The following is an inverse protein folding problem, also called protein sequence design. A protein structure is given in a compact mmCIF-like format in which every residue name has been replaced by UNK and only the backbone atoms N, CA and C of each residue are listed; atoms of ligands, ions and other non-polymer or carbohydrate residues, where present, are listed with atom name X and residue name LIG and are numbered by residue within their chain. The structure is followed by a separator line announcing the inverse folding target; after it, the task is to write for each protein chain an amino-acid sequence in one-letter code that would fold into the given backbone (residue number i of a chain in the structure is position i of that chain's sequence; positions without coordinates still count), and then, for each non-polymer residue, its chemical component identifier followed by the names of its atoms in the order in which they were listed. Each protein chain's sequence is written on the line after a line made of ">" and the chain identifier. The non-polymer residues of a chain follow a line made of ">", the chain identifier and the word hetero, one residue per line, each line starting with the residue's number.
data_IF_687485784974
#
_entry.id   IF_687485784974
#
_cell.length_a   1.000
_cell.length_b   1.000
_cell.length_c   1.000
_cell.angle_alpha   90.00
_cell.angle_beta   90.00
_cell.angle_gamma   90.00
#
_symmetry.space_group_name_H-M   'P 1'
#
loop_
_entity.id
_entity.type
_entity.pdbx_description
1 polymer ?
#
# COMPACT_ATOMS: atom_id res chain seq x y z
N UNK A 1 -13.87 8.25 19.08
CA UNK A 1 -13.02 8.78 19.27
C UNK A 1 -12.37 8.67 20.56
N UNK A 2 -11.23 8.05 20.27
CA UNK A 2 -10.26 7.62 21.55
C UNK A 2 -9.59 8.93 22.15
N UNK A 3 -9.81 9.34 23.31
CA UNK A 3 -8.44 10.74 23.41
C UNK A 3 -7.08 10.81 23.16
N UNK A 4 -6.40 9.24 23.27
CA UNK A 4 -5.25 9.21 22.95
C UNK A 4 -4.97 9.36 21.45
N UNK A 5 -6.09 9.42 20.16
CA UNK A 5 -5.65 9.75 18.68
C UNK A 5 -5.64 10.49 18.17
N UNK A 6 -4.42 11.59 18.07
CA UNK A 6 -4.25 13.17 17.32
C UNK A 6 -4.79 12.98 15.78
N UNK A 7 -5.40 13.37 14.49
CA UNK A 7 -6.06 13.09 14.15
C UNK A 7 -5.51 14.42 12.74
N UNK A 8 -4.48 14.43 11.64
CA UNK A 8 -3.89 15.34 11.14
C UNK A 8 -4.07 15.38 9.65
N UNK A 9 -5.14 16.30 8.92
CA UNK A 9 -5.66 15.84 7.64
C UNK A 9 -4.33 16.52 6.73
N UNK A 10 -3.68 15.46 6.35
CA UNK A 10 -2.21 16.65 5.96
C UNK A 10 -1.70 15.36 4.82
N UNK A 11 -1.31 15.58 3.21
CA UNK A 11 -0.70 15.04 2.30
C UNK A 11 0.28 14.77 2.49
N UNK A 12 1.03 13.55 1.87
CA UNK A 12 2.34 13.45 2.30
C UNK A 12 3.42 13.81 1.43
N UNK A 13 2.81 14.09 0.39
CA UNK A 13 3.43 14.78 -0.84
C UNK A 13 4.38 16.02 -0.45
N UNK A 14 3.55 16.59 0.77
CA UNK A 14 4.34 18.02 1.45
C UNK A 14 5.01 17.94 2.55
N UNK A 15 6.44 17.78 2.16
CA UNK A 15 7.27 17.33 3.76
C UNK A 15 7.62 18.94 4.61
N UNK A 16 7.37 20.10 4.34
CA UNK A 16 7.05 21.20 4.98
C UNK A 16 5.59 20.69 6.13
N UNK A 17 4.67 20.18 5.12
CA UNK A 17 3.28 20.19 6.30
C UNK A 17 3.15 18.93 7.26
N UNK A 18 3.99 17.82 6.77
CA UNK A 18 4.09 16.66 7.61
C UNK A 18 5.28 16.41 8.42
N UNK A 19 6.34 16.99 8.21
CA UNK A 19 7.67 16.77 9.07
C UNK A 19 7.61 16.72 10.59
N UNK A 20 6.84 17.96 11.16
CA UNK A 20 7.35 17.71 12.45
C UNK A 20 6.23 17.54 13.29
N UNK A 21 5.13 16.38 12.81
CA UNK A 21 4.40 15.27 12.85
C UNK A 21 5.29 14.19 13.17
N UNK A 22 6.31 13.89 13.03
CA UNK A 22 7.23 12.91 13.16
C UNK A 22 7.77 12.98 14.78
N UNK A 23 7.74 14.55 15.58
CA UNK A 23 8.45 14.62 16.95
C UNK A 23 7.94 13.48 17.95
N UNK A 24 8.83 12.97 18.15
CA UNK A 24 8.48 11.92 19.62
C UNK A 24 8.22 10.86 19.35
N UNK A 25 8.04 10.35 18.07
CA UNK A 25 7.64 9.29 17.25
C UNK A 25 8.44 7.89 17.17
N UNK A 26 7.86 6.88 17.84
CA UNK A 26 8.94 5.84 17.96
C UNK A 26 8.68 4.79 16.70
N UNK A 27 7.46 4.09 16.12
CA UNK A 27 7.42 3.62 14.67
C UNK A 27 6.11 4.52 14.03
N UNK A 28 6.42 4.36 12.95
CA UNK A 28 5.39 4.77 11.69
C UNK A 28 5.27 3.14 10.78
N UNK A 29 3.82 3.38 10.64
CA UNK A 29 3.10 2.27 10.06
C UNK A 29 2.64 3.72 8.56
N UNK A 30 3.51 3.37 7.63
CA UNK A 30 3.15 3.91 6.08
C UNK A 30 2.27 3.11 5.11
N UNK A 31 0.94 3.81 5.56
CA UNK A 31 -0.30 3.03 4.77
C UNK A 31 -0.63 3.81 3.70
N UNK A 32 0.06 5.00 3.57
CA UNK A 32 -0.62 6.34 2.43
C UNK A 32 0.06 5.71 1.69
N UNK A 33 -1.15 5.77 0.28
CA UNK A 33 -0.34 5.24 -1.21
C UNK A 33 -1.85 5.71 -1.75
N UNK A 34 -1.65 5.52 -2.93
CA UNK A 34 -3.00 5.45 -4.48
C UNK A 34 -2.39 3.82 -4.96
N UNK A 35 -3.59 3.13 -4.55
CA UNK A 35 -3.75 1.83 -4.73
C UNK A 35 -4.09 0.67 -6.24
N UNK A 36 -5.13 1.79 -6.82
CA UNK A 36 -5.86 1.42 -7.89
C UNK A 36 -5.22 0.84 -9.12
N UNK A 37 -5.09 0.00 -9.99
CA UNK A 37 -4.61 -0.26 -11.01
C UNK A 37 -4.32 0.21 -12.08
N UNK A 38 -6.08 0.28 -12.66
CA UNK A 38 -6.75 0.88 -13.42
C UNK A 38 -6.24 3.00 -13.39
N UNK A 39 -6.83 3.49 -12.24
CA UNK A 39 -6.35 4.43 -12.28
C UNK A 39 -4.35 5.33 -12.31
N UNK A 40 -3.96 4.09 -12.18
CA UNK A 40 -2.06 4.08 -12.22
C UNK A 40 -2.00 4.04 -13.49
N UNK A 41 -2.44 3.76 -14.91
CA UNK A 41 -2.12 3.61 -15.70
C UNK A 41 -2.84 4.63 -16.91
N UNK A 42 -3.88 5.38 -16.25
CA UNK A 42 -4.70 6.36 -16.76
C UNK A 42 -3.33 7.94 -15.89
N UNK A 43 -2.75 7.71 -14.68
CA UNK A 43 -1.85 8.95 -14.19
C UNK A 43 -1.15 8.27 -13.56
N UNK A 44 -0.35 7.96 -14.14
CA UNK A 44 1.02 7.75 -13.93
C UNK A 44 1.78 8.60 -12.47
N UNK A 45 1.78 9.46 -13.17
CA UNK A 45 2.53 10.60 -12.15
C UNK A 45 1.70 11.17 -10.84
N UNK A 46 0.07 10.63 -10.66
CA UNK A 46 0.13 11.22 -9.69
C UNK A 46 0.61 10.05 -8.69
N UNK A 47 0.42 8.94 -9.16
CA UNK A 47 1.14 7.30 -8.47
C UNK A 47 2.67 7.58 -8.01
N UNK A 48 3.65 7.54 -8.92
CA UNK A 48 4.89 8.32 -8.39
C UNK A 48 4.89 9.44 -7.65
N UNK A 49 4.03 10.51 -7.48
CA UNK A 49 4.31 11.08 -6.58
C UNK A 49 3.93 11.35 -5.22
N UNK A 50 3.06 10.24 -5.53
CA UNK A 50 1.75 10.06 -4.14
C UNK A 50 3.25 8.97 -3.30
N UNK A 51 3.43 7.80 -3.91
CA UNK A 51 3.89 6.60 -3.60
C UNK A 51 5.06 6.39 -3.65
N UNK A 52 5.91 7.15 -4.31
CA UNK A 52 7.66 7.33 -3.88
C UNK A 52 8.16 8.69 -3.69
N UNK A 53 7.36 9.97 -4.12
CA UNK A 53 7.66 11.50 -3.92
C UNK A 53 7.32 11.48 -2.14
N UNK A 54 6.32 11.08 -2.15
CA UNK A 54 5.30 10.72 -0.78
C UNK A 54 5.97 10.11 0.36
N UNK A 55 6.32 8.57 -0.21
CA UNK A 55 7.32 7.92 0.50
C UNK A 55 8.73 8.57 1.13
N UNK A 56 9.67 9.26 0.32
CA UNK A 56 10.67 10.30 0.66
C UNK A 56 10.66 11.10 1.86
N UNK A 57 9.40 11.92 1.18
CA UNK A 57 8.80 12.47 2.42
C UNK A 57 9.08 11.86 3.89
N UNK A 58 7.86 10.82 3.96
CA UNK A 58 8.00 10.12 5.18
C UNK A 58 9.23 9.78 5.87
N UNK A 59 10.23 9.43 4.60
CA UNK A 59 11.74 8.38 4.99
C UNK A 59 12.61 9.68 6.09
N UNK A 60 12.14 10.90 5.26
CA UNK A 60 13.22 12.41 5.45
C UNK A 60 12.35 12.93 6.68
N UNK A 61 11.42 12.55 7.15
CA UNK A 61 10.37 13.48 8.24
C UNK A 61 11.29 12.68 9.51
N UNK A 62 11.28 11.26 9.28
CA UNK A 62 11.90 10.09 10.01
C UNK A 62 13.43 10.49 10.75
N UNK A 63 14.00 10.62 9.71
CA UNK A 63 15.86 11.28 9.47
C UNK A 63 15.87 12.49 10.37
N UNK A 64 15.10 13.43 9.99
CA UNK A 64 15.39 14.44 10.49
C UNK A 64 14.77 14.54 12.37
N UNK A 65 13.70 13.52 12.22
CA UNK A 65 13.26 13.94 13.77
C UNK A 65 13.86 12.06 14.68
N UNK A 66 14.87 11.55 13.95
CA UNK A 66 15.53 10.42 14.52
C UNK A 66 14.34 9.31 14.83
N UNK A 67 13.50 8.69 14.27
CA UNK A 67 12.36 7.73 14.15
C UNK A 67 13.29 6.79 13.45
N UNK A 68 13.03 5.32 14.33
CA UNK A 68 13.94 4.27 14.37
C UNK A 68 13.38 3.03 13.36
N UNK A 69 12.12 3.44 13.07
CA UNK A 69 11.27 2.21 13.25
C UNK A 69 10.10 2.34 11.87
N UNK A 70 10.21 1.58 10.84
CA UNK A 70 9.16 1.96 9.86
C UNK A 70 8.39 0.71 9.27
N UNK A 71 7.34 0.22 9.63
CA UNK A 71 6.39 -0.72 8.61
C UNK A 71 5.78 -0.23 7.43
N UNK A 72 6.05 -0.90 6.13
CA UNK A 72 5.99 -0.47 5.20
C UNK A 72 5.02 -0.93 4.29
N UNK A 73 3.63 -0.53 4.45
CA UNK A 73 2.46 -1.26 3.21
C UNK A 73 3.12 -1.65 2.01
N UNK A 74 3.82 -2.37 1.63
CA UNK A 74 4.04 -2.81 0.30
C UNK A 74 3.04 -3.71 -0.48
N UNK A 75 3.41 -4.48 -1.44
CA UNK A 75 1.74 -5.11 -2.48
C UNK A 75 2.96 -6.25 -2.75
N UNK A 76 2.05 -6.88 -2.78
CA UNK A 76 2.22 -8.31 -3.59
C UNK A 76 2.75 -8.23 -5.59
N UNK A 77 1.94 -7.20 -5.99
CA UNK A 77 1.64 -6.60 -6.91
C UNK A 77 3.03 -6.33 -7.86
N UNK A 78 4.26 -6.38 -6.69
CA UNK A 78 5.37 -6.24 -7.23
C UNK A 78 6.15 -7.48 -8.16
N UNK A 79 5.41 -8.33 -7.74
CA UNK A 79 5.70 -9.95 -8.53
C UNK A 79 5.22 -9.98 -10.11
N UNK A 80 4.23 -9.62 -10.37
CA UNK A 80 3.71 -9.35 -11.65
C UNK A 80 2.60 -10.62 -11.80
N UNK A 81 3.51 -11.47 -13.17
CA UNK A 81 2.63 -12.83 -13.06
C UNK A 81 3.88 -13.73 -12.36
N UNK A 82 3.72 -14.59 -11.33
CA UNK A 82 4.44 -15.01 -10.74
C UNK A 82 5.05 -16.73 -11.53
N UNK A 83 6.11 -16.84 -11.38
CA UNK A 83 6.18 -18.28 -12.14
C UNK A 83 6.10 -19.53 -11.05
N UNK A 84 5.85 -19.59 -9.48
CA UNK A 84 5.73 -20.94 -8.99
C UNK A 84 4.54 -20.03 -7.60
N UNK A 85 3.73 -21.00 -7.33
CA UNK A 85 2.59 -21.02 -6.27
C UNK A 85 2.90 -22.12 -5.52
N UNK A 86 3.02 -21.67 -4.47
CA UNK A 86 2.70 -20.12 -3.56
C UNK A 86 3.79 -19.53 -3.97
N UNK A 87 3.65 -18.23 -4.21
CA UNK A 87 4.43 -17.20 -4.33
C UNK A 87 5.37 -17.03 -2.59
N UNK A 88 6.59 -17.04 -3.03
CA UNK A 88 7.73 -16.75 -1.93
C UNK A 88 8.36 -15.27 -2.07
N UNK A 89 8.78 -14.74 -0.92
CA UNK A 89 9.66 -13.50 -1.19
C UNK A 89 10.80 -13.45 -1.83
N UNK A 90 11.05 -14.89 -2.37
CA UNK A 90 12.49 -14.60 -3.37
C UNK A 90 11.53 -14.58 -4.80
N UNK A 91 11.07 -14.50 -4.93
CA UNK A 91 10.12 -14.56 -6.38
C UNK A 91 10.90 -13.27 -7.07
N UNK A 92 10.56 -13.30 -8.37
CA UNK A 92 11.15 -12.55 -9.92
C UNK A 92 10.23 -11.53 -9.18
N UNK A 93 11.19 -10.20 -9.31
CA UNK A 93 10.47 -8.53 -9.04
C UNK A 93 10.10 -8.14 -10.47
N UNK A 94 8.92 -8.16 -11.07
CA UNK A 94 8.23 -7.77 -12.65
C UNK A 94 7.00 -7.09 -12.28
N UNK A 95 7.03 -6.20 -11.91
CA UNK A 95 5.95 -4.71 -12.07
C UNK A 95 5.74 -4.66 -13.33
N UNK A 96 4.21 -4.86 -13.28
CA UNK A 96 3.55 -4.93 -14.93
C UNK A 96 2.49 -3.51 -14.71
N UNK A 97 2.03 -2.88 -14.04
CA UNK A 97 1.63 -1.48 -13.91
C UNK A 97 2.44 -0.46 -12.91
N UNK A 98 2.06 0.88 -13.10
CA UNK A 98 3.08 1.99 -12.82
C UNK A 98 2.42 2.25 -10.97
N UNK A 99 1.20 1.36 -10.67
CA UNK A 99 1.57 1.18 -9.07
C UNK A 99 1.84 0.18 -8.51
N UNK A 100 1.92 -1.00 -9.30
CA UNK A 100 2.88 -1.82 -8.56
C UNK A 100 4.64 -1.54 -8.75
N UNK A 101 5.08 -0.78 -9.96
CA UNK A 101 6.36 -0.10 -10.25
C UNK A 101 6.65 0.60 -8.87
N UNK A 102 5.80 2.07 -8.64
CA UNK A 102 5.68 2.80 -7.02
C UNK A 102 5.41 1.89 -6.12
N UNK A 103 5.21 0.84 -5.82
CA UNK A 103 4.89 0.15 -4.80
C UNK A 103 6.42 -0.60 -4.33
N UNK A 104 6.70 -1.02 -5.30
CA UNK A 104 8.29 -1.55 -5.60
C UNK A 104 9.79 -0.53 -5.37
N UNK A 105 9.12 0.75 -6.23
CA UNK A 105 10.22 1.74 -6.24
C UNK A 105 10.33 2.83 -4.54
N UNK A 106 9.27 2.43 -3.70
CA UNK A 106 9.01 2.82 -2.71
C UNK A 106 9.71 1.89 -1.57
N UNK A 107 9.50 0.77 -1.61
CA UNK A 107 10.31 -0.50 -0.89
C UNK A 107 11.64 -0.41 -0.67
N UNK A 108 12.54 -0.40 -2.40
CA UNK A 108 13.97 -0.18 -2.48
C UNK A 108 13.69 1.28 -1.92
N UNK A 109 13.44 2.21 -1.91
CA UNK A 109 13.58 3.77 -1.63
C UNK A 109 13.92 3.37 0.23
N UNK A 110 12.99 2.94 1.20
CA UNK A 110 13.09 2.65 2.48
C UNK A 110 14.09 1.52 2.61
N UNK A 111 14.54 0.71 2.07
CA UNK A 111 15.52 -0.38 2.11
C UNK A 111 17.25 0.20 2.16
N UNK A 112 16.67 1.36 1.17
CA UNK A 112 17.92 2.41 0.64
C UNK A 112 18.17 3.35 2.29
N UNK A 113 17.32 3.98 2.80
CA UNK A 113 17.54 5.01 3.66
C UNK A 113 17.76 4.19 5.33
N UNK A 114 17.12 2.63 4.80
CA UNK A 114 17.22 1.66 6.65
C UNK A 114 18.83 1.90 6.73
N UNK A 115 19.35 0.96 5.36
CA UNK A 115 21.24 1.11 5.44
C UNK A 115 21.92 2.25 6.08
N UNK A 116 21.45 3.90 5.10
CA UNK A 116 22.04 4.83 5.31
C UNK A 116 22.05 5.36 7.28
N UNK A 117 20.33 5.63 7.31
CA UNK A 117 20.19 5.88 8.64
C UNK A 117 20.08 5.05 9.55
N UNK A 118 20.30 4.11 9.15
CA UNK A 118 20.37 2.75 10.58
C UNK A 118 18.55 2.80 10.98
N UNK A 119 17.92 2.65 10.14
CA UNK A 119 16.23 2.30 10.16
C UNK A 119 15.87 0.97 9.86
N UNK A 120 14.85 0.32 11.18
CA UNK A 120 15.05 -0.46 11.24
C UNK A 120 13.14 -0.56 10.36
N UNK A 121 13.47 -1.25 9.37
CA UNK A 121 11.93 -1.86 8.63
C UNK A 121 11.60 -2.60 8.47
N UNK A 122 10.28 -3.25 7.71
CA UNK A 122 9.13 -4.63 7.92
C UNK A 122 8.71 -3.80 6.73
N UNK A 123 8.93 -4.76 5.58
CA UNK A 123 7.75 -4.62 3.96
C UNK A 123 6.89 -5.32 4.30
N UNK A 124 5.58 -5.57 4.23
CA UNK A 124 4.64 -6.61 4.06
C UNK A 124 4.23 -6.04 2.67
N UNK A 125 4.43 -7.25 1.72
CA UNK A 125 4.28 -7.29 0.56
C UNK A 125 2.61 -8.22 0.73
N UNK A 126 1.85 -7.24 0.86
CA UNK A 126 0.00 -7.60 1.51
C UNK A 126 -0.62 -8.44 -0.34
N UNK A 127 -1.19 -9.29 -0.08
CA UNK A 127 -2.04 -9.90 -1.61
C UNK A 127 -3.27 -9.52 -0.83
N UNK A 128 -4.10 -9.93 -1.36
CA UNK A 128 -5.57 -9.38 -1.16
C UNK A 128 -6.63 -9.33 0.24
N UNK A 129 -5.93 -8.10 1.07
CA UNK A 129 -6.58 -8.09 2.55
C UNK A 129 -7.99 -8.13 1.79
N UNK A 130 -8.52 -8.37 2.96
CA UNK A 130 -10.38 -8.35 3.37
C UNK A 130 -10.57 -8.11 4.61
N UNK A 131 -11.63 -6.99 4.83
CA UNK A 131 -12.76 -7.06 6.38
C UNK A 131 -13.41 -5.92 6.26
N UNK A 132 -13.23 -5.99 8.04
CA UNK A 132 -14.32 -4.81 8.21
C UNK A 132 -13.78 -3.50 7.46
N UNK A 133 -14.65 -2.56 6.72
CA UNK A 133 -14.20 -1.30 6.50
C UNK A 133 -13.85 -1.13 4.78
N UNK A 134 -13.49 -2.53 4.18
CA UNK A 134 -13.63 -2.57 2.63
C UNK A 134 -14.32 -1.35 2.26
N UNK A 135 -13.58 -0.89 1.11
CA UNK A 135 -14.03 -0.47 -0.06
C UNK A 135 -15.12 -1.27 -0.61
N UNK A 136 -16.63 -0.60 -0.79
CA UNK A 136 -17.56 -1.51 -1.68
C UNK A 136 -18.05 -0.67 -3.18
N UNK A 137 -17.61 0.52 -3.01
CA UNK A 137 -18.08 1.63 -4.09
C UNK A 137 -17.02 1.80 -5.56
N UNK A 138 -15.89 1.20 -5.16
CA UNK A 138 -14.99 1.50 -6.70
C UNK A 138 -15.29 0.66 -7.58
N UNK A 139 -15.35 0.67 -8.86
CA UNK A 139 -15.33 -0.30 -9.78
C UNK A 139 -14.18 -1.01 -10.30
N UNK A 140 -13.02 -0.77 -8.98
CA UNK A 140 -11.91 -1.67 -9.52
C UNK A 140 -11.45 -2.06 -8.01
N UNK A 141 -12.81 -1.94 -6.96
CA UNK A 141 -12.69 -2.64 -5.55
C UNK A 141 -11.97 -3.75 -5.56
N UNK A 142 -11.60 -4.51 -4.07
CA UNK A 142 -11.74 -5.84 -4.03
C UNK A 142 -12.40 -6.97 -4.12
N UNK A 143 -12.55 -7.88 -5.32
CA UNK A 143 -13.44 -8.85 -5.56
C UNK A 143 -14.68 -8.95 -4.21
N UNK A 144 -14.29 -9.47 -2.94
CA UNK A 144 -15.28 -9.61 -2.19
C UNK A 144 -16.07 -8.14 -1.75
N UNK A 145 -15.30 -6.60 -1.82
CA UNK A 145 -16.61 -5.77 -1.50
C UNK A 145 -17.24 -5.43 -2.54
N UNK A 146 -17.30 -5.61 -3.86
CA UNK A 146 -17.89 -5.76 -4.88
C UNK A 146 -19.32 -6.99 -4.66
N UNK A 147 -18.96 -7.73 -4.08
CA UNK A 147 -19.86 -9.06 -4.59
C UNK A 147 -20.17 -8.69 -3.73
N UNK A 148 -20.27 -8.57 -2.15
CA UNK A 148 -20.69 -8.07 -0.88
C UNK A 148 -22.25 -7.11 -1.33
N UNK A 149 -21.45 -5.51 -2.10
CA UNK A 149 -22.37 -5.29 -2.06
C UNK A 149 -23.22 -5.36 -3.24
N UNK A 150 -22.85 -6.46 -4.75
CA UNK A 150 -24.28 -6.56 -5.10
C UNK A 150 -24.92 -7.35 -4.50
N UNK A 151 -24.63 -8.58 -3.13
CA UNK A 151 -25.57 -9.59 -3.04
C UNK A 151 -26.53 -8.37 -1.82
N UNK A 152 -26.11 -7.38 -0.96
CA UNK A 152 -26.82 -6.74 -0.21
C UNK A 152 -27.56 -6.07 -0.77
N UNK A 153 -27.66 -5.44 -2.16
CA UNK A 153 -28.63 -5.09 -3.55
C UNK A 153 -29.22 -5.83 -4.29
N UNK A 154 -29.43 -6.82 -4.00
CA UNK A 154 -29.94 -8.00 -4.63
C UNK A 154 -29.47 -7.92 -6.27
N UNK A 155 -28.20 -7.56 -7.01
CA UNK A 155 -27.80 -7.31 -7.81
C UNK A 155 -26.86 -8.81 -8.56
N UNK A 156 -26.80 -9.20 -9.44
CA UNK A 156 -26.10 -10.60 -10.07
C UNK A 156 -24.44 -9.99 -9.66
N UNK A 157 -24.07 -11.02 -9.39
CA UNK A 157 -22.63 -11.16 -9.47
C UNK A 157 -21.96 -10.77 -10.97
N UNK A 158 -21.25 -9.96 -10.45
CA UNK A 158 -19.89 -9.58 -12.13
C UNK A 158 -19.35 -10.29 -12.15
N UNK A 159 -18.95 -11.51 -13.23
CA UNK A 159 -17.73 -12.49 -13.56
C UNK A 159 -17.10 -12.10 -14.44
N UNK A 160 -15.83 -11.46 -14.43
CA UNK A 160 -14.78 -10.61 -15.65
C UNK A 160 -14.40 -12.34 -16.03
N UNK A 161 -14.27 -12.69 -17.52
CA UNK A 161 -13.74 -14.17 -17.68
C UNK A 161 -14.59 -15.30 -17.43
N UNK A 162 -13.97 -16.26 -17.28
CA UNK A 162 -14.35 -17.80 -17.14
C UNK A 162 -14.85 -18.05 -15.20
N UNK A 163 -14.69 -17.10 -14.40
CA UNK A 163 -15.04 -17.26 -13.51
C UNK A 163 -13.71 -18.18 -12.58
N UNK A 164 -12.53 -18.61 -13.26
CA UNK A 164 -11.59 -19.98 -12.50
C UNK A 164 -10.03 -19.00 -12.10
N UNK A 165 -10.13 -17.85 -11.89
CA UNK A 165 -9.66 -16.96 -11.20
C UNK A 165 -8.98 -17.56 -9.43
N UNK A 166 -8.18 -17.52 -9.12
CA UNK A 166 -7.90 -17.76 -7.69
C UNK A 166 -7.27 -16.33 -7.26
N UNK A 167 -7.35 -16.25 -6.17
CA UNK A 167 -6.32 -15.13 -5.36
C UNK A 167 -6.37 -16.05 -4.15
N UNK A 168 -5.06 -15.47 -3.44
CA UNK A 168 -4.70 -15.54 -1.56
C UNK A 168 -5.24 -14.16 -0.98
N UNK A 169 -5.77 -14.90 -0.13
CA UNK A 169 -6.94 -13.87 0.43
C UNK A 169 -6.24 -13.46 2.39
N UNK A 170 -5.79 -12.70 3.01
CA UNK A 170 -5.38 -12.30 4.26
C UNK A 170 -6.81 -11.38 4.65
N UNK A 171 -7.46 -12.09 5.95
CA UNK A 171 -8.04 -11.08 7.09
C UNK A 171 -7.28 -10.07 7.43
N UNK A 172 -8.50 -8.74 7.98
CA UNK A 172 -7.69 -7.38 8.54
C UNK A 172 -7.13 -7.98 9.70
N UNK A 173 -7.56 -9.42 10.66
CA UNK A 173 -7.27 -9.65 12.32
C UNK A 173 -6.45 -10.73 11.98
N UNK A 174 -5.80 -11.05 10.96
CA UNK A 174 -4.64 -12.16 11.07
C UNK A 174 -3.20 -10.91 10.63
#
# INVERSE_FOLDING_TARGET
>A
NSKKVKFYKKDIKNLKKIKNLFRGIDLVFHLAALSDVVPSIEKPIDYLNTNIIGTVNVLESMRIYNVKKIIYSASSSCYGIPRKYPTNEKEVIDPKYPYAFSKNLGEQTIAHWAKIYKINFVSLRLFNVYGTRSRTNTAYGAALGVFLKQKLSNHPFTIIGDGKQKRDFIHVND
#
